data_IF_353243131216
#
_entry.id   IF_353243131216
#
_cell.length_a   1.000
_cell.length_b   1.000
_cell.length_c   1.000
_cell.angle_alpha   90.00
_cell.angle_beta   90.00
_cell.angle_gamma   90.00
#
_symmetry.space_group_name_H-M   'P 1'
#
loop_
_entity.id
_entity.type
_entity.pdbx_description
1 polymer ?
#
# COMPACT_ATOMS: atom_id res chain seq x y z
N UNK A 1 16.96 -12.62 3.60
CA UNK A 1 16.92 -11.70 2.11
C UNK A 1 15.41 -10.81 2.57
N UNK A 2 15.84 -9.63 2.07
CA UNK A 2 14.75 -8.48 1.94
C UNK A 2 14.23 -8.95 0.09
N UNK A 3 13.15 -9.07 0.38
CA UNK A 3 12.22 -9.37 -1.18
C UNK A 3 12.10 -8.52 -2.07
N UNK A 4 12.02 -8.20 -2.77
CA UNK A 4 12.32 -6.94 -3.69
C UNK A 4 10.55 -5.96 -3.25
N UNK A 5 10.56 -4.61 -3.91
CA UNK A 5 9.67 -3.58 -3.33
C UNK A 5 8.49 -4.24 -3.91
N UNK A 6 8.46 -4.82 -5.02
CA UNK A 6 7.69 -5.28 -5.78
C UNK A 6 6.89 -6.16 -5.37
N UNK A 7 7.78 -7.30 -4.99
CA UNK A 7 6.91 -8.52 -4.27
C UNK A 7 6.24 -8.07 -2.78
N UNK A 8 6.99 -6.96 -2.27
CA UNK A 8 6.28 -6.46 -1.01
C UNK A 8 5.19 -5.79 -1.15
N UNK A 9 5.17 -4.84 -2.19
CA UNK A 9 3.65 -4.14 -2.68
C UNK A 9 2.40 -5.26 -2.85
N UNK A 10 2.86 -5.90 -3.95
CA UNK A 10 2.02 -7.08 -3.82
C UNK A 10 1.60 -8.20 -3.14
N UNK A 11 2.29 -8.56 -1.81
CA UNK A 11 1.54 -9.21 -0.81
C UNK A 11 0.73 -8.27 0.02
N UNK A 12 1.29 -7.03 -0.08
CA UNK A 12 0.05 -5.64 0.77
C UNK A 12 -0.97 -5.85 -0.12
N UNK A 13 -0.89 -5.53 -1.41
CA UNK A 13 -2.50 -5.20 -2.35
C UNK A 13 -3.03 -6.77 -1.93
N UNK A 14 -2.97 -7.71 -2.32
CA UNK A 14 -3.14 -9.08 -2.34
C UNK A 14 -3.95 -9.43 -0.63
N UNK A 15 -3.49 -8.71 0.42
CA UNK A 15 -4.05 -8.43 1.39
C UNK A 15 -5.30 -8.19 1.35
N UNK A 16 -5.20 -6.55 0.60
CA UNK A 16 -6.23 -5.50 0.92
C UNK A 16 -7.35 -6.39 -0.11
N UNK A 17 -6.97 -6.92 -1.09
CA UNK A 17 -7.68 -7.00 -2.43
C UNK A 17 -8.61 -8.21 -1.66
N UNK A 18 -8.01 -9.25 -1.18
CA UNK A 18 -8.75 -10.55 -0.74
C UNK A 18 -9.76 -10.42 0.76
N UNK A 19 -10.31 -9.00 0.78
CA UNK A 19 -11.14 -8.78 1.99
C UNK A 19 -11.91 -7.57 1.00
N UNK A 20 -11.73 -7.18 0.31
CA UNK A 20 -12.61 -5.90 -0.32
C UNK A 20 -13.21 -6.33 -1.30
N UNK A 21 -14.24 -6.10 -1.50
CA UNK A 21 -15.58 -6.25 -2.16
C UNK A 21 -15.74 -5.12 -3.34
N UNK A 22 -15.30 -4.07 -3.15
CA UNK A 22 -15.75 -2.91 -4.01
C UNK A 22 -14.83 -3.27 -5.16
N UNK A 23 -15.50 -3.23 -6.31
CA UNK A 23 -15.02 -3.27 -7.98
C UNK A 23 -14.10 -2.56 -7.98
N UNK A 24 -14.31 -1.22 -8.20
CA UNK A 24 -13.21 -0.42 -8.43
C UNK A 24 -12.10 0.19 -7.71
N UNK A 25 -12.07 -0.44 -6.10
CA UNK A 25 -11.13 -0.43 -5.49
C UNK A 25 -10.09 -1.10 -5.90
N UNK A 26 -11.01 -2.51 -6.45
CA UNK A 26 -9.81 -3.99 -6.48
C UNK A 26 -8.91 -3.27 -7.83
N UNK A 27 -10.11 -3.01 -8.55
CA UNK A 27 -9.33 -2.22 -10.06
C UNK A 27 -8.17 -1.05 -9.87
N UNK A 28 -8.73 -0.21 -9.06
CA UNK A 28 -7.28 0.75 -8.38
C UNK A 28 -6.00 -0.08 -7.59
N UNK A 29 -6.58 -1.37 -7.19
CA UNK A 29 -4.75 -1.67 -5.83
C UNK A 29 -4.15 -2.31 -7.19
N UNK A 30 -5.12 -3.09 -8.39
CA UNK A 30 -3.98 -3.86 -9.47
C UNK A 30 -3.30 -2.72 -9.90
N UNK A 31 -3.70 -1.55 -10.67
CA UNK A 31 -3.40 -0.66 -11.04
C UNK A 31 -2.06 0.04 -10.36
N UNK A 32 -1.75 -0.30 -9.58
CA UNK A 32 -0.80 -0.23 -8.52
C UNK A 32 0.38 -0.93 -8.49
N UNK A 33 0.02 -2.81 -8.69
CA UNK A 33 1.01 -3.46 -8.98
C UNK A 33 1.52 -3.39 -10.81
N UNK A 34 0.30 -2.89 -11.44
CA UNK A 34 1.37 -2.12 -12.69
C UNK A 34 2.11 -1.29 -12.79
N UNK A 35 1.93 -0.39 -12.16
CA UNK A 35 2.80 1.13 -12.12
C UNK A 35 4.49 0.23 -11.26
N UNK A 36 4.11 -0.90 -10.37
CA UNK A 36 4.92 -1.32 -9.27
C UNK A 36 5.80 -2.06 -10.60
N UNK A 37 5.27 -2.85 -11.52
CA UNK A 37 6.26 -3.72 -12.16
C UNK A 37 6.85 -2.83 -13.87
N UNK A 38 6.53 -1.50 -13.82
CA UNK A 38 6.55 -0.85 -14.47
C UNK A 38 7.95 0.26 -14.20
N UNK A 39 8.77 -0.28 -12.92
CA UNK A 39 9.91 0.86 -12.38
C UNK A 39 9.41 1.83 -12.15
N UNK A 40 7.80 1.95 -11.48
CA UNK A 40 7.48 3.07 -11.06
C UNK A 40 7.05 3.07 -9.24
N UNK A 41 8.04 2.59 -8.71
CA UNK A 41 7.90 1.95 -7.14
C UNK A 41 7.44 2.72 -5.95
N UNK A 42 8.01 4.17 -6.26
CA UNK A 42 7.60 5.25 -5.61
C UNK A 42 5.93 5.83 -5.59
N UNK A 43 5.26 5.70 -7.25
CA UNK A 43 4.54 6.61 -7.46
C UNK A 43 3.33 5.33 -7.18
N UNK A 44 4.01 3.99 -7.54
CA UNK A 44 2.76 2.79 -6.46
C UNK A 44 2.44 2.53 -5.47
N UNK A 45 4.19 3.29 -4.82
CA UNK A 45 3.24 3.37 -3.17
C UNK A 45 3.00 4.58 -2.63
N UNK A 46 3.19 5.49 -3.27
CA UNK A 46 1.96 6.82 -2.99
C UNK A 46 0.57 6.43 -3.05
N UNK A 47 0.29 5.56 -4.38
CA UNK A 47 -0.95 5.37 -4.83
C UNK A 47 -1.77 4.32 -3.75
N UNK A 48 -0.71 3.70 -3.34
CA UNK A 48 -1.56 2.85 -2.09
C UNK A 48 -1.66 3.57 -1.06
N UNK A 49 -0.98 4.28 -0.42
CA UNK A 49 -1.42 5.35 0.82
C UNK A 49 -2.33 6.10 0.04
N UNK A 50 -2.50 6.64 -0.66
CA UNK A 50 -4.03 7.90 -1.16
C UNK A 50 -4.93 6.60 -1.31
N UNK A 51 -4.80 5.16 -1.49
CA UNK A 51 -6.42 4.69 -1.69
C UNK A 51 -6.35 4.11 -0.60
N UNK A 52 -5.76 3.86 0.75
CA UNK A 52 -6.04 3.35 1.85
C UNK A 52 -6.65 4.47 2.66
N UNK A 53 -5.85 5.88 2.56
CA UNK A 53 -6.90 6.67 3.08
C UNK A 53 -8.43 7.06 2.26
N UNK A 54 -8.31 7.38 0.89
CA UNK A 54 -9.39 7.40 0.65
C UNK A 54 -10.82 6.68 0.37
N UNK A 55 -10.47 4.88 0.09
CA UNK A 55 -11.27 4.51 0.58
C UNK A 55 -11.12 3.87 2.25
N UNK A 56 -10.56 4.59 3.24
CA UNK A 56 -10.90 4.25 4.26
C UNK A 56 -10.62 2.51 4.50
N UNK A 57 -9.84 1.94 4.09
CA UNK A 57 -9.39 0.82 4.30
C UNK A 57 -8.45 0.50 5.34
N UNK A 58 -9.11 -0.72 6.12
CA UNK A 58 -8.51 -0.65 7.49
C UNK A 58 -7.68 -1.49 7.22
N UNK A 59 -6.18 -1.45 8.10
CA UNK A 59 -5.13 -2.11 8.00
C UNK A 59 -4.89 -3.10 8.99
N UNK A 60 -4.66 -4.11 9.25
CA UNK A 60 -3.47 -4.89 9.71
C UNK A 60 -2.47 -4.00 10.60
N UNK A 61 -2.06 -4.42 11.87
CA UNK A 61 -0.51 -3.60 12.31
C UNK A 61 0.47 -4.67 11.22
N UNK A 62 0.42 -5.97 11.27
CA UNK A 62 1.52 -6.21 10.11
C UNK A 62 1.30 -5.67 8.75
N UNK A 63 0.48 -5.38 8.18
CA UNK A 63 0.18 -4.86 7.11
C UNK A 63 0.68 -3.14 7.05
N UNK A 64 0.35 -2.30 7.76
CA UNK A 64 0.64 -1.34 8.40
C UNK A 64 2.25 -1.18 8.70
N UNK A 65 3.09 -2.24 9.61
CA UNK A 65 4.22 -2.18 9.70
C UNK A 65 4.96 -2.77 8.25
N UNK A 66 4.76 -3.53 7.36
CA UNK A 66 5.30 -3.72 6.13
C UNK A 66 5.19 -2.43 5.47
N UNK A 67 4.15 -1.86 5.04
CA UNK A 67 3.65 0.05 4.85
C UNK A 67 5.44 0.55 5.19
N UNK A 68 5.13 0.90 6.13
CA UNK A 68 6.24 1.83 6.90
C UNK A 68 7.56 1.34 6.80
N UNK A 69 7.82 -0.02 6.55
CA UNK A 69 9.00 -0.38 6.48
C UNK A 69 9.63 -0.50 5.00
N UNK A 70 8.59 -0.49 3.90
CA UNK A 70 8.57 -0.06 2.57
C UNK A 70 8.41 1.37 2.49
N UNK A 71 7.83 2.57 3.24
CA UNK A 71 8.29 3.96 3.06
C UNK A 71 9.44 3.87 3.26
N UNK A 72 10.35 3.45 4.08
CA UNK A 72 11.57 3.62 4.84
C UNK A 72 12.70 3.40 3.95
N UNK A 73 12.72 2.37 3.02
CA UNK A 73 12.89 1.58 2.11
C UNK A 73 13.25 2.87 0.55
N UNK A 74 12.14 3.02 0.17
CA UNK A 74 11.54 3.88 -0.74
C UNK A 74 11.86 5.50 -0.15
N UNK A 75 12.18 5.51 0.83
CA UNK A 75 12.43 7.53 1.36
C UNK A 75 11.67 8.14 1.17
N UNK A 76 10.09 7.49 1.27
CA UNK A 76 9.20 7.95 1.20
C UNK A 76 8.45 8.04 2.48
N UNK A 77 8.58 8.03 3.37
CA UNK A 77 8.62 8.43 4.65
C UNK A 77 7.04 9.50 4.80
N UNK A 78 7.09 10.76 4.30
CA UNK A 78 6.49 11.60 3.85
C UNK A 78 5.03 11.52 3.57
N UNK A 79 4.84 10.34 2.61
CA UNK A 79 3.94 10.18 2.09
C UNK A 79 2.63 9.58 3.48
N UNK A 80 3.47 8.86 4.42
CA UNK A 80 2.54 8.73 5.80
C UNK A 80 2.80 9.70 6.68
N UNK A 81 3.21 10.82 6.71
CA UNK A 81 2.70 12.12 7.42
C UNK A 81 1.38 12.47 6.67
N UNK A 82 1.65 12.76 5.19
CA UNK A 82 0.39 13.28 4.65
C UNK A 82 -0.48 12.69 4.66
N UNK A 83 -0.39 11.42 4.63
CA UNK A 83 -1.77 10.41 4.75
C UNK A 83 -1.51 9.82 6.09
N UNK A 84 -3.21 9.93 6.60
CA UNK A 84 -3.81 9.85 7.92
C UNK A 84 -3.84 8.37 8.41
N UNK A 85 -2.36 7.13 7.45
CA UNK A 85 -2.36 6.09 7.41
C UNK A 85 -2.78 5.09 8.84
N UNK A 86 -2.09 6.17 10.01
CA UNK A 86 -2.12 5.08 11.56
C UNK A 86 -3.37 5.34 11.72
N UNK A 87 -4.51 5.53 11.32
CA UNK A 87 -5.63 6.23 11.74
C UNK A 87 -6.94 4.99 11.44
N UNK A 88 -6.50 4.25 10.54
CA UNK A 88 -6.76 2.96 10.08
C UNK A 88 -6.60 1.93 10.44
N UNK A 89 -5.23 1.50 11.29
CA UNK A 89 -5.33 0.88 11.70
C UNK A 89 -6.31 -0.08 12.88
N UNK A 90 -6.32 -0.92 12.50
CA UNK A 90 -7.86 -1.85 13.33
C UNK A 90 -6.94 -2.44 14.53
N UNK A 91 -7.60 -2.04 15.67
CA UNK A 91 -6.83 -2.50 17.28
C UNK A 91 -7.01 -3.89 17.17
#
# INVERSE_FOLDING_TARGET
>A
MAGSVVEELQGIVDGLVARERHSQLVRSLANVIEAAHADEEHIAFDNLCHLVEYYRIHLTPAEFTRISNLAEHLDSAYVLDETNLASYVAE
#
